data_IF_635301269232
#
_entry.id   IF_635301269232
#
_cell.length_a   1.000
_cell.length_b   1.000
_cell.length_c   1.000
_cell.angle_alpha   90.00
_cell.angle_beta   90.00
_cell.angle_gamma   90.00
#
_symmetry.space_group_name_H-M   'P 1'
#
loop_
_entity.id
_entity.type
_entity.pdbx_description
1 polymer ?
#
# COMPACT_ATOMS: atom_id res chain seq x y z
N UNK A 1 -7.70 -7.41 -26.34
CA UNK A 1 -6.98 -6.40 -25.73
C UNK A 1 -6.72 -6.97 -24.27
N UNK A 2 -5.80 -7.24 -23.94
CA UNK A 2 -5.85 -8.46 -22.55
C UNK A 2 -6.11 -7.35 -21.11
N UNK A 3 -6.34 -6.89 -20.52
CA UNK A 3 -6.34 -6.13 -19.61
C UNK A 3 -5.57 -6.50 -18.48
N UNK A 4 -4.31 -6.39 -18.47
CA UNK A 4 -3.53 -7.05 -17.62
C UNK A 4 -3.35 -5.78 -16.05
N UNK A 5 -3.68 -6.58 -15.08
CA UNK A 5 -3.37 -5.52 -13.93
C UNK A 5 -1.96 -5.14 -13.66
N UNK A 6 -1.46 -4.09 -13.53
CA UNK A 6 -0.19 -3.77 -13.19
C UNK A 6 0.07 -3.82 -11.61
N UNK A 7 -0.65 -3.31 -10.88
CA UNK A 7 -0.18 -3.21 -9.43
C UNK A 7 -1.32 -3.54 -8.25
N UNK A 8 -1.13 -3.71 -7.24
CA UNK A 8 -2.02 -3.77 -6.28
C UNK A 8 -1.52 -2.64 -5.29
N UNK A 9 -2.71 -1.88 -4.70
CA UNK A 9 -2.48 -0.76 -3.80
C UNK A 9 -2.79 -1.10 -2.35
N UNK A 10 -2.41 -1.23 -1.61
CA UNK A 10 -2.55 -1.39 -0.23
C UNK A 10 -3.07 0.08 0.83
N UNK A 11 -3.81 0.14 1.15
CA UNK A 11 -4.11 1.40 2.15
C UNK A 11 -4.82 1.28 3.33
N UNK A 12 -4.74 2.32 4.07
CA UNK A 12 -5.85 2.33 5.10
C UNK A 12 -7.24 3.22 4.55
N UNK A 13 -8.35 2.47 5.36
CA UNK A 13 -9.80 2.80 5.07
C UNK A 13 -10.13 4.09 5.37
N UNK A 14 -9.21 4.83 5.95
CA UNK A 14 -9.45 6.16 6.76
C UNK A 14 -9.95 7.47 5.40
N UNK A 15 -10.89 7.99 5.85
CA UNK A 15 -12.05 8.61 4.90
C UNK A 15 -10.79 10.38 4.74
N UNK A 16 -10.36 10.56 5.76
CA UNK A 16 -9.26 11.96 5.37
C UNK A 16 -8.39 11.73 4.61
N UNK A 17 -7.54 10.35 4.45
CA UNK A 17 -6.95 10.65 2.87
C UNK A 17 -7.40 10.16 1.39
N UNK A 18 -8.70 9.77 1.25
CA UNK A 18 -9.11 8.81 -0.03
C UNK A 18 -8.97 9.96 -1.28
N UNK A 19 -9.20 11.77 -1.08
CA UNK A 19 -8.71 12.17 -2.03
C UNK A 19 -7.28 12.51 -2.39
N UNK A 20 -6.42 12.93 -1.46
CA UNK A 20 -4.99 12.40 -1.61
C UNK A 20 -4.44 11.23 -2.41
N UNK A 21 -5.22 10.09 -2.09
CA UNK A 21 -5.18 8.88 -2.67
C UNK A 21 -5.50 8.89 -4.07
N UNK A 22 -6.60 8.85 -4.30
CA UNK A 22 -7.36 9.39 -5.45
C UNK A 22 -6.28 9.70 -6.49
N UNK A 23 -5.86 11.33 -6.22
CA UNK A 23 -5.52 12.42 -6.94
C UNK A 23 -3.54 11.59 -7.47
N UNK A 24 -3.23 11.33 -5.95
CA UNK A 24 -2.04 10.28 -6.31
C UNK A 24 -1.63 9.29 -7.17
N UNK A 25 -2.67 8.66 -7.34
CA UNK A 25 -2.89 7.28 -8.14
C UNK A 25 -3.22 7.72 -9.74
N UNK A 26 -4.08 8.97 -9.68
CA UNK A 26 -4.24 8.95 -11.34
C UNK A 26 -2.94 9.70 -11.87
N UNK A 27 -2.13 10.61 -10.86
CA UNK A 27 -0.92 11.10 -10.96
C UNK A 27 0.29 10.24 -11.78
N UNK A 28 0.19 9.02 -10.81
CA UNK A 28 1.37 8.12 -10.76
C UNK A 28 1.06 7.06 -11.47
N UNK A 29 -0.17 6.47 -11.71
CA UNK A 29 -0.56 4.78 -12.32
C UNK A 29 -1.35 5.65 -13.60
N UNK A 30 -1.98 6.88 -13.54
CA UNK A 30 -2.75 7.09 -14.73
C UNK A 30 -4.21 5.97 -15.15
N UNK A 31 -3.76 5.61 -16.40
CA UNK A 31 -5.23 4.81 -16.90
C UNK A 31 -4.78 3.29 -16.73
N UNK A 32 -3.57 3.18 -16.11
CA UNK A 32 -2.72 1.63 -15.65
C UNK A 32 -3.95 0.65 -15.07
N UNK A 33 -4.69 -0.28 -15.34
CA UNK A 33 -5.28 -0.98 -14.13
C UNK A 33 -4.59 -1.75 -13.27
N UNK A 34 -5.11 -1.12 -12.16
CA UNK A 34 -4.64 -1.55 -10.75
C UNK A 34 -5.73 -2.11 -9.38
N UNK A 35 -5.44 -2.90 -8.96
CA UNK A 35 -6.59 -3.60 -7.64
C UNK A 35 -6.34 -2.04 -6.58
N UNK A 36 -7.14 -2.68 -6.00
CA UNK A 36 -6.93 -1.43 -4.67
C UNK A 36 -7.77 -2.23 -3.58
N UNK A 37 -6.94 -2.51 -2.12
CA UNK A 37 -7.09 -3.31 -1.55
C UNK A 37 -7.40 -1.95 -0.20
N UNK A 38 -8.45 -1.83 0.31
CA UNK A 38 -8.55 -0.96 0.96
C UNK A 38 -8.51 -1.27 3.15
N UNK A 39 -8.01 -1.24 3.76
CA UNK A 39 -7.92 -2.28 4.78
C UNK A 39 -7.67 -1.45 6.37
N UNK A 40 -8.62 -1.86 7.39
CA UNK A 40 -8.26 -1.01 8.29
C UNK A 40 -6.79 -0.19 8.87
N UNK A 41 -6.05 0.24 9.28
CA UNK A 41 -4.74 0.30 9.37
C UNK A 41 -3.61 0.39 8.46
N UNK A 42 -3.84 0.53 7.28
CA UNK A 42 -2.77 0.27 6.17
C UNK A 42 -1.94 -1.19 6.15
N UNK A 43 -1.15 -1.27 6.33
CA UNK A 43 0.11 -2.33 6.77
C UNK A 43 0.28 -3.40 7.95
N UNK A 44 -0.83 -2.52 8.65
CA UNK A 44 -1.10 -3.04 10.87
C UNK A 44 -1.02 -4.53 10.63
N UNK A 45 -1.91 -4.93 10.24
CA UNK A 45 -1.85 -6.79 9.87
C UNK A 45 -1.25 -6.99 8.42
N UNK A 46 0.04 -7.30 8.44
CA UNK A 46 0.82 -7.93 7.24
C UNK A 46 0.67 -9.07 6.82
N UNK A 47 -0.08 -9.98 8.03
CA UNK A 47 -0.96 -11.02 7.21
C UNK A 47 -2.19 -11.72 5.69
N UNK A 48 -2.94 -10.01 6.20
CA UNK A 48 -4.10 -9.80 5.72
C UNK A 48 -3.17 -9.11 4.14
N UNK A 49 -2.65 -8.14 4.33
CA UNK A 49 -1.86 -7.43 3.44
C UNK A 49 -1.15 -8.61 2.14
N UNK A 50 -0.35 -9.83 2.62
CA UNK A 50 0.07 -10.81 2.29
C UNK A 50 -0.94 -11.67 1.69
N UNK A 51 -2.23 -11.75 2.11
CA UNK A 51 -3.33 -12.45 1.41
C UNK A 51 -3.82 -11.58 0.34
N UNK A 52 -3.88 -10.33 0.56
CA UNK A 52 -4.47 -9.56 -0.84
C UNK A 52 -3.81 -9.64 -1.90
N UNK A 53 -2.27 -9.36 -1.52
CA UNK A 53 -1.52 -9.80 -2.58
C UNK A 53 -1.13 -11.01 -3.33
N UNK A 54 -1.28 -12.01 -2.46
CA UNK A 54 -1.28 -13.39 -3.47
C UNK A 54 -2.33 -13.70 -4.28
N UNK A 55 -3.52 -13.20 -3.87
CA UNK A 55 -5.05 -13.06 -4.41
C UNK A 55 -4.53 -12.36 -5.89
N UNK A 56 -4.12 -11.19 -5.53
CA UNK A 56 -4.23 -10.20 -7.20
C UNK A 56 -2.95 -11.14 -7.75
N UNK A 57 -1.94 -11.85 -7.37
CA UNK A 57 -0.64 -11.96 -8.11
C UNK A 57 -1.11 -13.35 -9.07
N UNK A 58 -2.05 -14.17 -8.24
CA UNK A 58 -2.52 -15.27 -8.77
C UNK A 58 -3.68 -14.91 -9.85
N UNK A 59 -4.48 -14.30 -9.65
CA UNK A 59 -5.71 -13.97 -10.58
C UNK A 59 -5.74 -13.25 -11.09
N UNK A 60 -4.41 -11.65 -11.08
CA UNK A 60 -5.03 -10.82 -12.14
C UNK A 60 -3.17 -10.34 -12.22
N UNK A 61 -2.25 -11.38 -11.86
CA UNK A 61 -1.16 -11.10 -12.90
C UNK A 61 0.24 -9.70 -12.45
N UNK A 62 -0.28 -8.99 -11.49
CA UNK A 62 0.69 -7.70 -11.19
C UNK A 62 2.02 -7.91 -10.96
N UNK A 63 2.49 -7.10 -11.24
CA UNK A 63 4.22 -6.77 -11.04
C UNK A 63 4.55 -5.93 -10.10
N UNK A 64 4.21 -5.18 -9.65
CA UNK A 64 4.17 -3.84 -8.56
C UNK A 64 2.79 -4.17 -7.20
N UNK A 65 3.77 -3.54 -6.30
CA UNK A 65 2.86 -3.59 -4.93
C UNK A 65 2.90 -2.18 -4.10
N UNK A 66 2.35 -1.87 -4.04
CA UNK A 66 1.83 -0.39 -3.31
C UNK A 66 1.37 -0.37 -1.80
N UNK A 67 2.47 -0.02 -1.06
CA UNK A 67 2.18 -0.19 0.73
C UNK A 67 1.73 1.50 1.09
N UNK A 68 0.66 1.79 1.86
CA UNK A 68 0.63 2.48 2.12
C UNK A 68 0.24 2.91 3.61
N UNK A 69 1.06 3.58 4.77
CA UNK A 69 0.60 3.81 5.57
C UNK A 69 0.57 5.57 5.90
N UNK A 70 0.05 5.99 6.94
CA UNK A 70 -0.34 7.43 7.04
C UNK A 70 -0.44 7.72 8.56
N UNK A 71 -0.07 9.14 8.84
CA UNK A 71 -0.25 9.53 9.50
C UNK A 71 -1.34 9.81 10.27
N UNK A 72 -1.42 9.36 12.06
CA UNK A 72 -2.24 9.68 13.08
C UNK A 72 -3.47 8.64 12.95
N UNK A 73 -2.92 7.68 12.21
CA UNK A 73 -3.81 6.09 12.08
C UNK A 73 -4.42 5.46 13.31
N UNK A 74 -5.75 5.58 13.44
CA UNK A 74 -6.75 4.96 15.04
C UNK A 74 -6.37 3.45 15.06
N UNK A 75 -5.89 2.69 14.04
CA UNK A 75 -5.22 1.48 14.47
C UNK A 75 -4.10 1.52 15.16
N UNK A 76 -3.26 1.76 14.99
CA UNK A 76 -1.94 1.82 15.90
C UNK A 76 -1.89 2.97 16.89
N UNK A 77 -2.79 3.96 17.32
CA UNK A 77 -3.35 4.60 18.37
C UNK A 77 -2.00 5.39 18.60
N UNK A 78 -2.17 5.64 20.78
CA UNK A 78 -0.84 6.05 20.90
C UNK A 78 0.16 6.03 20.40
N UNK A 79 0.77 4.50 19.64
CA UNK A 79 1.89 4.22 19.41
C UNK A 79 1.93 4.41 17.81
N UNK A 80 0.72 5.05 17.23
CA UNK A 80 2.06 4.88 15.68
C UNK A 80 2.50 6.22 15.70
N UNK A 81 3.80 6.06 16.16
CA UNK A 81 4.95 7.46 15.60
C UNK A 81 4.97 6.77 14.28
N UNK A 82 5.56 8.05 13.26
CA UNK A 82 6.28 7.94 11.91
C UNK A 82 7.14 6.90 11.72
N UNK A 83 8.23 6.28 12.49
CA UNK A 83 8.97 5.39 13.01
C UNK A 83 8.50 4.37 12.87
N UNK A 84 7.44 3.95 13.74
CA UNK A 84 7.03 2.83 13.76
C UNK A 84 6.41 2.73 12.51
N UNK A 85 5.48 3.27 11.96
CA UNK A 85 5.12 2.84 10.62
C UNK A 85 6.13 2.99 9.42
N UNK A 86 7.03 3.41 9.75
CA UNK A 86 7.96 3.19 8.87
C UNK A 86 8.93 1.55 8.85
N UNK A 87 8.93 0.87 10.13
CA UNK A 87 9.46 -0.47 10.61
C UNK A 87 8.51 -1.18 10.11
N UNK A 88 7.55 -0.81 10.02
CA UNK A 88 6.05 -2.04 9.46
C UNK A 88 5.56 -1.64 8.42
N UNK A 89 5.79 -1.06 7.35
CA UNK A 89 6.18 -0.72 6.00
C UNK A 89 7.32 -1.79 5.51
N UNK A 90 8.52 -1.46 6.08
CA UNK A 90 9.94 -2.06 5.92
C UNK A 90 9.61 -3.68 6.05
N UNK A 91 9.13 -3.89 7.39
CA UNK A 91 8.55 -5.54 7.23
C UNK A 91 7.47 -6.16 6.02
N UNK A 92 6.77 -5.33 5.96
CA UNK A 92 6.00 -5.89 5.14
C UNK A 92 6.38 -5.77 3.53
N UNK A 93 7.24 -5.11 2.49
CA UNK A 93 7.92 -4.90 2.09
C UNK A 93 8.83 -5.98 1.79
N UNK A 94 9.57 -6.43 2.69
CA UNK A 94 10.67 -7.63 3.16
C UNK A 94 9.90 -8.30 2.95
N UNK A 95 8.52 -8.72 3.61
CA UNK A 95 8.00 -9.95 3.65
C UNK A 95 7.38 -10.32 1.67
N UNK A 96 6.64 -9.59 1.46
CA UNK A 96 6.24 -9.36 0.18
C UNK A 96 7.54 -9.90 -1.04
N UNK A 97 8.84 -9.31 -0.97
CA UNK A 97 9.85 -9.61 -1.52
C UNK A 97 10.22 -10.83 -1.13
N UNK A 98 10.44 -11.64 -0.05
CA UNK A 98 10.53 -12.98 0.34
C UNK A 98 9.74 -13.86 -0.05
N UNK A 99 8.25 -13.54 -0.47
CA UNK A 99 7.15 -14.41 -0.79
C UNK A 99 6.90 -14.22 -2.35
N UNK A 100 6.90 -13.11 -3.09
CA UNK A 100 6.71 -12.68 -4.58
C UNK A 100 8.37 -12.04 -5.01
N UNK A 101 9.24 -12.84 -5.35
CA UNK A 101 10.65 -12.67 -5.80
C UNK A 101 10.53 -11.51 -6.63
N UNK A 102 9.30 -11.62 -7.63
CA UNK A 102 8.72 -10.80 -9.47
C UNK A 102 7.94 -9.38 -8.71
N UNK A 103 7.84 -9.50 -7.94
CA UNK A 103 6.98 -8.40 -7.64
C UNK A 103 7.96 -7.31 -7.28
N UNK A 104 8.34 -5.39 -7.77
CA UNK A 104 8.53 -4.30 -7.32
C UNK A 104 7.64 -4.06 -6.02
N UNK A 105 8.56 -3.94 -5.27
CA UNK A 105 7.48 -3.44 -4.09
C UNK A 105 7.95 -1.42 -3.82
N UNK A 106 7.07 -1.11 -3.58
CA UNK A 106 7.06 0.73 -2.74
C UNK A 106 6.29 0.86 -1.69
N UNK A 107 6.80 1.46 -0.76
CA UNK A 107 6.23 1.83 0.16
C UNK A 107 6.02 3.08 0.71
N UNK A 108 4.97 3.86 1.06
CA UNK A 108 4.94 5.42 1.64
C UNK A 108 4.37 5.69 3.04
N UNK A 109 4.52 6.61 3.39
CA UNK A 109 4.06 7.73 4.20
C UNK A 109 3.02 8.46 3.94
N UNK A 110 2.22 8.86 4.26
CA UNK A 110 0.91 9.68 3.92
C UNK A 110 0.93 10.67 4.73
N UNK A 111 0.88 11.81 5.08
CA UNK A 111 0.40 12.58 6.12
C UNK A 111 -0.92 13.71 5.68
N UNK A 112 -1.31 13.96 6.86
CA UNK A 112 -2.76 14.33 6.99
C UNK A 112 -2.76 15.77 5.67
N UNK A 113 -1.93 16.39 5.62
CA UNK A 113 -1.92 17.23 4.48
C UNK A 113 -1.87 16.96 2.91
N UNK A 114 -1.70 15.88 2.87
CA UNK A 114 -1.71 15.30 1.50
C UNK A 114 -0.47 14.91 0.76
N UNK A 115 0.83 15.03 1.58
CA UNK A 115 2.56 14.38 1.20
C UNK A 115 2.15 13.39 1.35
N UNK A 116 3.11 12.60 -0.09
CA UNK A 116 3.46 11.46 0.18
C UNK A 116 5.18 11.03 0.53
N UNK A 117 5.48 10.70 1.52
CA UNK A 117 6.96 10.20 1.66
C UNK A 117 7.19 9.30 1.04
N UNK A 118 8.24 9.03 0.44
CA UNK A 118 8.43 7.44 -0.13
C UNK A 118 9.91 7.20 0.34
N UNK A 119 9.73 5.76 1.08
CA UNK A 119 10.67 5.09 2.03
C UNK A 119 11.70 4.29 0.90
N UNK A 120 13.23 4.57 1.34
CA UNK A 120 13.72 4.29 0.13
C UNK A 120 14.98 2.82 0.62
#
# INVERSE_FOLDING_TARGET
>A
MTHKCEAIVVHCMDYRLQSYINQWLEANLGKSSYDRAVMAGGVYDVYDVIRQVDIAARLHGISKVILINHEDCGMYGPGGTEERHDEDLAKAEDKVRRLFPHLEVDTYYLKLDGTFEKNS
#
